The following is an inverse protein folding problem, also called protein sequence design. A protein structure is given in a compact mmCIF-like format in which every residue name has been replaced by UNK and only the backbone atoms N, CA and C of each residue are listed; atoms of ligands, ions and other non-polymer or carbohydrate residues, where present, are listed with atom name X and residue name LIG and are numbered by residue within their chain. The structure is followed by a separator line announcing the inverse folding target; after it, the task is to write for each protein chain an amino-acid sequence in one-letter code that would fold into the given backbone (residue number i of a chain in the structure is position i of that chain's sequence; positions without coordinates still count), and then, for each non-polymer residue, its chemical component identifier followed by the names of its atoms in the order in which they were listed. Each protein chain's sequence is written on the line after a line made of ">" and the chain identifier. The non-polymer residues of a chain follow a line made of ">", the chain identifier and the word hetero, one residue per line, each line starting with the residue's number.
data_IF_041907066270
#
_entry.id   IF_041907066270
#
_cell.length_a   1.000
_cell.length_b   1.000
_cell.length_c   1.000
_cell.angle_alpha   90.00
_cell.angle_beta   90.00
_cell.angle_gamma   90.00
#
_symmetry.space_group_name_H-M   'P 1'
#
loop_
_entity.id
_entity.type
_entity.pdbx_description
1 polymer ?
#
# COMPACT_ATOMS: atom_id res chain seq x y z
N UNK A 1 9.80 33.04 -31.30
CA UNK A 1 8.28 34.07 -30.94
C UNK A 1 7.58 33.59 -31.98
N UNK A 2 6.90 32.69 -31.73
CA UNK A 2 5.21 32.72 -32.19
C UNK A 2 4.40 32.09 -31.36
N UNK A 3 3.44 32.87 -30.86
CA UNK A 3 2.37 32.92 -30.61
C UNK A 3 1.74 31.74 -30.51
N UNK A 4 1.49 30.21 -30.21
CA UNK A 4 0.52 29.85 -30.04
C UNK A 4 -0.91 30.65 -29.26
N UNK A 5 -1.83 31.15 -29.88
CA UNK A 5 -2.71 31.69 -29.31
C UNK A 5 -3.87 31.38 -29.00
N UNK A 6 -4.30 31.30 -27.95
CA UNK A 6 -5.46 30.89 -27.01
C UNK A 6 -6.97 30.82 -28.14
N UNK A 7 -6.64 29.53 -29.05
CA UNK A 7 -8.12 28.96 -29.43
C UNK A 7 -9.05 27.97 -28.83
N UNK A 8 -9.12 28.51 -27.53
CA UNK A 8 -9.79 26.99 -26.80
C UNK A 8 -10.89 27.49 -26.31
N UNK A 9 -11.44 28.90 -26.36
CA UNK A 9 -12.19 28.86 -25.03
C UNK A 9 -13.67 29.46 -26.02
N UNK A 10 -13.44 29.02 -27.52
CA UNK A 10 -14.79 29.02 -28.20
C UNK A 10 -15.86 27.64 -28.34
N UNK A 11 -15.39 26.81 -27.97
CA UNK A 11 -16.23 25.55 -27.63
C UNK A 11 -17.63 25.53 -26.63
N UNK A 12 -18.53 25.11 -26.72
CA UNK A 12 -19.76 25.33 -26.29
C UNK A 12 -19.74 24.04 -25.33
N UNK A 13 -19.99 24.41 -23.62
CA UNK A 13 -19.21 23.86 -22.55
C UNK A 13 -17.91 23.73 -22.11
N UNK A 14 -17.09 24.20 -22.64
CA UNK A 14 -15.67 24.68 -21.91
C UNK A 14 -15.42 26.09 -21.50
N UNK A 15 -16.03 26.10 -20.01
CA UNK A 15 -15.71 26.98 -19.50
C UNK A 15 -14.01 27.44 -18.81
N UNK A 16 -13.86 28.67 -18.26
CA UNK A 16 -12.33 28.65 -17.34
C UNK A 16 -12.30 27.76 -16.56
N UNK A 17 -13.38 27.03 -15.73
CA UNK A 17 -13.45 25.84 -14.86
C UNK A 17 -12.83 24.78 -15.07
N UNK A 18 -13.41 24.44 -16.48
CA UNK A 18 -13.13 23.36 -17.42
C UNK A 18 -11.50 23.08 -17.96
N UNK A 19 -11.80 24.25 -18.36
CA UNK A 19 -10.22 24.49 -18.74
C UNK A 19 -9.06 24.10 -17.69
N UNK A 20 -8.96 24.61 -16.39
CA UNK A 20 -7.94 24.74 -15.29
C UNK A 20 -8.43 23.14 -15.22
N UNK A 21 -9.00 22.48 -15.09
CA UNK A 21 -8.80 21.33 -14.52
C UNK A 21 -8.44 20.44 -15.52
N UNK A 22 -8.54 20.63 -17.10
CA UNK A 22 -7.91 20.07 -18.15
C UNK A 22 -6.47 19.96 -17.93
N UNK A 23 -5.70 21.61 -17.70
CA UNK A 23 -4.73 21.41 -17.99
C UNK A 23 -3.78 21.44 -16.02
N UNK A 24 -4.91 21.27 -15.16
CA UNK A 24 -4.26 20.69 -14.08
C UNK A 24 -3.95 18.67 -14.67
N UNK A 25 -5.20 18.50 -15.16
CA UNK A 25 -4.75 16.66 -15.53
C UNK A 25 -3.52 16.85 -16.67
N UNK A 26 -3.55 17.47 -17.56
CA UNK A 26 -2.39 16.98 -18.34
C UNK A 26 -1.30 16.96 -17.10
N UNK A 27 -1.04 18.12 -16.52
CA UNK A 27 -0.01 18.45 -16.05
C UNK A 27 0.88 16.91 -15.37
N UNK A 28 -0.30 16.44 -14.74
CA UNK A 28 -0.46 15.53 -13.81
C UNK A 28 0.12 14.21 -14.57
N UNK A 29 -0.37 13.80 -15.62
CA UNK A 29 -0.10 12.90 -16.40
C UNK A 29 1.43 13.30 -17.25
N UNK A 30 1.92 14.37 -17.71
CA UNK A 30 2.95 14.16 -17.80
C UNK A 30 3.87 14.22 -16.85
N UNK A 31 3.80 14.22 -15.28
CA UNK A 31 4.41 14.74 -14.18
C UNK A 31 4.79 13.18 -14.08
N UNK A 32 3.64 12.65 -14.41
CA UNK A 32 3.83 10.66 -13.61
C UNK A 32 3.89 9.91 -15.02
N UNK A 33 4.43 10.42 -15.98
CA UNK A 33 4.81 9.80 -17.39
C UNK A 33 6.41 8.99 -16.94
N UNK A 34 6.10 7.61 -17.38
CA UNK A 34 6.95 6.48 -16.87
C UNK A 34 6.88 5.89 -15.48
N UNK A 35 5.71 6.19 -14.87
CA UNK A 35 5.93 5.56 -13.38
C UNK A 35 4.16 4.60 -13.38
N UNK A 36 4.05 3.91 -12.74
CA UNK A 36 3.13 2.53 -12.40
C UNK A 36 2.33 2.32 -11.32
N UNK A 37 1.51 2.30 -11.21
CA UNK A 37 0.22 1.26 -9.82
C UNK A 37 1.04 0.11 -9.35
N UNK A 38 1.57 -0.44 -8.73
CA UNK A 38 2.22 -1.40 -7.93
C UNK A 38 1.30 -2.74 -8.62
N UNK A 39 -0.17 -2.57 -8.42
CA UNK A 39 -1.21 -3.63 -8.76
C UNK A 39 -0.78 -4.27 -9.80
N UNK A 40 -0.96 -3.13 -10.90
CA UNK A 40 -0.78 -3.28 -12.28
C UNK A 40 0.96 -4.18 -12.82
N UNK A 41 1.66 -3.42 -11.61
CA UNK A 41 2.99 -4.10 -12.12
C UNK A 41 3.08 -5.56 -11.62
N UNK A 42 2.42 -5.65 -10.26
CA UNK A 42 2.30 -7.45 -10.01
C UNK A 42 2.41 -8.58 -11.09
N UNK A 43 1.18 -8.20 -11.19
CA UNK A 43 0.33 -8.75 -12.74
C UNK A 43 1.37 -8.88 -13.99
N UNK A 44 1.59 -8.20 -14.20
CA UNK A 44 3.20 -7.90 -15.09
C UNK A 44 4.14 -8.88 -15.17
N UNK A 45 4.19 -8.91 -13.98
CA UNK A 45 5.91 -9.41 -13.11
C UNK A 45 5.79 -10.91 -12.76
N UNK A 46 4.86 -11.22 -12.45
CA UNK A 46 4.04 -12.65 -11.65
C UNK A 46 4.30 -13.54 -13.84
N UNK A 47 3.60 -12.99 -14.73
CA UNK A 47 3.76 -13.55 -15.64
C UNK A 47 4.73 -13.87 -16.43
N UNK A 48 6.11 -12.68 -16.07
CA UNK A 48 7.24 -13.10 -16.94
C UNK A 48 8.49 -13.87 -15.85
N UNK A 49 7.76 -13.67 -14.55
CA UNK A 49 9.08 -14.22 -13.71
C UNK A 49 8.36 -15.94 -13.43
N UNK A 50 6.73 -16.19 -13.97
CA UNK A 50 6.55 -17.48 -14.01
C UNK A 50 7.36 -18.10 -15.45
N UNK A 51 7.46 -17.65 -16.33
CA UNK A 51 7.95 -17.59 -17.61
C UNK A 51 9.53 -18.17 -17.14
N UNK A 52 10.38 -17.48 -16.60
CA UNK A 52 11.46 -17.22 -16.47
C UNK A 52 11.93 -18.54 -15.22
N UNK A 53 11.44 -18.88 -14.33
CA UNK A 53 11.35 -19.74 -13.36
C UNK A 53 10.87 -20.95 -13.76
N UNK A 54 9.84 -20.91 -14.83
CA UNK A 54 9.95 -22.33 -15.37
C UNK A 54 11.13 -23.11 -16.63
N UNK A 55 11.97 -22.53 -16.93
CA UNK A 55 12.84 -22.52 -17.91
C UNK A 55 13.77 -23.97 -16.82
N UNK A 56 14.26 -24.59 -17.76
CA UNK A 56 14.71 -25.80 -17.19
C UNK A 56 16.65 -25.24 -16.64
N UNK A 57 16.72 -23.68 -17.68
CA UNK A 57 18.00 -23.20 -17.20
C UNK A 57 17.91 -22.78 -15.90
N UNK A 58 17.05 -22.26 -15.73
CA UNK A 58 16.95 -21.37 -14.38
C UNK A 58 17.51 -22.18 -12.80
N UNK A 59 18.20 -21.74 -12.30
CA UNK A 59 18.72 -21.88 -10.96
C UNK A 59 18.09 -21.45 -9.93
N UNK A 60 18.14 -19.86 -10.09
CA UNK A 60 16.96 -19.13 -9.15
C UNK A 60 16.53 -18.13 -9.61
N UNK A 61 15.06 -17.66 -9.38
CA UNK A 61 15.16 -15.99 -9.69
C UNK A 61 14.01 -15.34 -9.25
N UNK A 62 13.69 -14.38 -9.06
CA UNK A 62 13.32 -13.04 -7.90
C UNK A 62 12.87 -12.24 -8.35
N UNK A 63 11.94 -11.24 -8.27
CA UNK A 63 11.48 -9.76 -8.37
C UNK A 63 12.53 -8.61 -7.72
N UNK A 64 13.12 -7.82 -8.49
CA UNK A 64 13.83 -6.99 -7.57
C UNK A 64 13.67 -5.55 -7.65
N UNK A 65 14.53 -4.53 -7.28
CA UNK A 65 13.76 -3.02 -7.47
C UNK A 65 12.76 -2.88 -6.57
N UNK A 66 11.90 -1.64 -6.82
CA UNK A 66 10.90 -0.85 -6.25
C UNK A 66 9.91 -1.86 -5.92
N UNK A 67 9.33 -3.05 -6.63
CA UNK A 67 8.24 -3.93 -6.63
C UNK A 67 8.83 -4.65 -5.18
N UNK A 68 9.52 -5.40 -5.14
CA UNK A 68 10.21 -6.20 -4.11
C UNK A 68 10.31 -5.35 -3.06
N UNK A 69 10.44 -4.11 -3.25
CA UNK A 69 10.73 -3.15 -2.00
C UNK A 69 9.29 -2.81 -1.34
N UNK A 70 8.11 -2.82 -1.98
CA UNK A 70 6.62 -2.51 -1.87
C UNK A 70 6.39 -1.13 -1.98
N UNK A 71 7.16 -0.51 -3.16
CA UNK A 71 6.86 0.99 -3.40
C UNK A 71 5.25 1.56 -4.10
N UNK A 72 4.81 2.10 -3.36
CA UNK A 72 3.22 2.66 -4.05
C UNK A 72 3.30 2.59 -5.70
N UNK A 73 4.30 2.81 -6.11
CA UNK A 73 4.50 3.02 -7.63
C UNK A 73 5.65 3.00 -8.22
N UNK A 74 6.03 1.98 -9.24
CA UNK A 74 7.13 1.94 -9.57
C UNK A 74 7.50 2.41 -11.30
N UNK A 75 8.93 2.16 -11.37
CA UNK A 75 9.32 3.12 -13.02
C UNK A 75 8.90 1.54 -13.89
N UNK A 76 9.75 0.41 -13.59
CA UNK A 76 10.02 -0.21 -14.50
C UNK A 76 9.60 -1.72 -13.38
N UNK A 77 9.92 -2.73 -14.18
CA UNK A 77 9.95 -4.02 -13.43
C UNK A 77 11.48 -4.92 -13.32
N UNK A 78 12.18 -5.19 -12.82
CA UNK A 78 13.19 -5.81 -12.55
C UNK A 78 13.40 -7.10 -11.73
N UNK A 79 13.39 -7.80 -12.60
CA UNK A 79 13.65 -9.68 -12.08
C UNK A 79 15.45 -10.16 -12.61
N UNK A 80 15.41 -10.48 -11.41
CA UNK A 80 17.37 -10.76 -11.35
C UNK A 80 16.73 -12.38 -11.35
N UNK A 81 17.57 -13.00 -12.01
CA UNK A 81 17.80 -14.74 -12.28
C UNK A 81 19.63 -15.28 -12.72
N UNK A 82 19.64 -16.54 -11.74
CA UNK A 82 21.02 -16.82 -11.60
C UNK A 82 20.70 -18.16 -13.03
N UNK A 83 21.68 -18.80 -13.51
CA UNK A 83 22.14 -19.02 -14.49
C UNK A 83 23.66 -20.06 -14.99
N UNK A 84 23.70 -21.21 -15.35
CA UNK A 84 24.90 -21.52 -16.32
C UNK A 84 24.83 -21.44 -17.57
N UNK A 85 23.03 -21.15 -17.96
CA UNK A 85 22.79 -21.31 -19.53
C UNK A 85 22.09 -20.02 -19.90
N UNK A 86 22.55 -18.40 -19.79
CA UNK A 86 22.06 -17.84 -19.91
C UNK A 86 20.97 -17.20 -21.36
N UNK A 87 21.75 -18.13 -22.36
CA UNK A 87 20.99 -18.18 -23.71
C UNK A 87 19.43 -18.99 -23.93
N UNK A 88 19.63 -20.03 -23.23
CA UNK A 88 18.24 -20.77 -22.66
C UNK A 88 17.49 -20.10 -22.12
N UNK A 89 17.83 -19.57 -20.87
CA UNK A 89 17.07 -18.36 -19.72
C UNK A 89 17.00 -17.37 -20.46
N UNK A 90 17.26 -16.53 -21.62
CA UNK A 90 16.73 -15.62 -22.16
C UNK A 90 15.49 -15.59 -23.52
N UNK A 91 15.94 -16.93 -24.27
CA UNK A 91 14.86 -17.54 -24.71
C UNK A 91 13.64 -18.14 -24.39
N UNK A 92 13.63 -17.98 -22.86
CA UNK A 92 12.09 -18.23 -21.96
C UNK A 92 11.64 -16.98 -22.08
N UNK A 93 12.40 -16.31 -21.03
CA UNK A 93 11.38 -14.91 -21.40
C UNK A 93 11.07 -14.47 -22.42
N UNK A 94 12.39 -13.97 -23.25
CA UNK A 94 11.18 -13.69 -24.68
C UNK A 94 10.17 -14.56 -25.37
N UNK A 95 9.74 -15.37 -24.92
CA UNK A 95 8.89 -16.70 -25.37
C UNK A 95 7.58 -15.72 -24.44
N UNK A 96 7.61 -15.25 -23.25
CA UNK A 96 6.52 -14.59 -22.24
C UNK A 96 5.40 -14.17 -23.47
N UNK A 97 4.45 -14.29 -23.31
CA UNK A 97 3.11 -13.64 -24.08
C UNK A 97 2.88 -11.94 -23.42
N UNK A 98 2.60 -11.54 -24.37
CA UNK A 98 2.51 -10.07 -23.92
C UNK A 98 3.38 -8.76 -23.66
N UNK A 99 4.39 -9.51 -24.98
CA UNK A 99 5.53 -8.39 -24.98
C UNK A 99 5.28 -7.80 -26.40
N UNK A 100 4.77 -6.50 -26.20
CA UNK A 100 5.09 -5.26 -27.43
C UNK A 100 5.92 -5.34 -28.49
N UNK A 101 7.23 -4.91 -27.63
CA UNK A 101 8.48 -4.31 -28.31
C UNK A 101 9.67 -5.43 -27.09
N UNK A 102 10.29 -5.73 -27.88
CA UNK A 102 12.32 -5.62 -27.18
C UNK A 102 12.87 -4.65 -27.44
N UNK A 103 13.14 -4.00 -26.66
CA UNK A 103 13.85 -2.93 -26.30
C UNK A 103 15.56 -3.37 -26.79
N UNK A 104 15.92 -3.95 -26.33
CA UNK A 104 17.40 -4.29 -26.06
C UNK A 104 17.32 -5.82 -25.84
N UNK A 105 18.43 -6.64 -26.67
CA UNK A 105 19.03 -7.70 -26.05
C UNK A 105 20.33 -7.78 -25.98
N UNK A 106 21.23 -8.27 -24.78
CA UNK A 106 22.28 -8.39 -24.77
C UNK A 106 22.39 -9.94 -23.74
N UNK A 107 23.78 -9.75 -23.42
CA UNK A 107 24.21 -11.45 -22.89
C UNK A 107 23.51 -11.33 -21.30
N UNK A 108 23.82 -10.45 -20.84
CA UNK A 108 23.32 -10.67 -19.02
C UNK A 108 22.50 -9.99 -18.81
N UNK A 109 22.01 -8.76 -19.93
CA UNK A 109 20.73 -7.83 -19.90
C UNK A 109 19.96 -7.99 -20.90
N UNK A 110 18.07 -8.63 -20.43
CA UNK A 110 17.09 -8.31 -21.74
C UNK A 110 16.43 -7.55 -21.18
N UNK A 111 15.82 -6.38 -22.09
CA UNK A 111 14.41 -5.25 -21.71
C UNK A 111 13.67 -5.62 -22.71
N UNK A 112 12.60 -5.51 -21.83
CA UNK A 112 11.43 -5.68 -23.08
C UNK A 112 9.91 -4.72 -22.24
N UNK A 113 9.25 -4.39 -23.71
CA UNK A 113 8.08 -3.28 -22.91
C UNK A 113 6.94 -4.45 -23.41
N UNK A 114 6.17 -4.40 -22.38
CA UNK A 114 4.83 -4.89 -22.00
C UNK A 114 3.93 -4.48 -22.62
N UNK A 115 3.03 -5.42 -23.39
CA UNK A 115 1.43 -4.91 -23.45
C UNK A 115 1.12 -3.67 -22.42
N UNK A 116 1.19 -4.14 -21.80
CA UNK A 116 0.08 -2.79 -20.90
C UNK A 116 1.10 -2.00 -20.52
N UNK A 117 2.44 -1.45 -21.35
CA UNK A 117 3.42 -0.49 -21.22
C UNK A 117 4.05 -0.76 -20.44
N UNK A 118 4.88 -1.48 -19.61
CA UNK A 118 5.68 -1.50 -18.48
C UNK A 118 7.18 -1.94 -18.92
N UNK A 119 7.82 -1.37 -18.91
CA UNK A 119 9.19 -2.00 -19.02
C UNK A 119 9.79 -3.11 -17.87
N UNK A 120 10.33 -4.10 -18.39
CA UNK A 120 10.69 -5.28 -17.89
C UNK A 120 12.19 -5.39 -18.26
N UNK A 121 12.96 -5.52 -16.91
CA UNK A 121 14.26 -5.99 -17.36
C UNK A 121 14.42 -7.31 -16.65
N UNK A 122 15.45 -8.35 -17.80
CA UNK A 122 15.16 -9.76 -17.12
C UNK A 122 17.19 -9.02 -17.03
N UNK A 123 17.72 -9.59 -15.83
CA UNK A 123 19.29 -9.55 -15.39
C UNK A 123 19.76 -10.95 -14.89
N UNK A 124 20.97 -11.26 -15.56
CA UNK A 124 21.15 -12.61 -15.79
C UNK A 124 22.44 -12.62 -14.86
N UNK A 125 22.61 -13.81 -13.88
CA UNK A 125 24.06 -13.90 -12.72
C UNK A 125 24.60 -15.06 -13.02
N UNK A 126 25.67 -15.10 -12.53
CA UNK A 126 26.12 -16.90 -11.93
C UNK A 126 25.25 -17.17 -10.75
N UNK A 127 24.67 -18.22 -10.37
CA UNK A 127 24.50 -18.83 -9.41
C UNK A 127 25.24 -18.34 -7.64
N UNK A 128 26.69 -17.95 -8.00
CA UNK A 128 27.43 -17.41 -6.86
C UNK A 128 26.93 -15.66 -6.68
N UNK A 129 26.98 -15.20 -7.79
CA UNK A 129 26.80 -13.72 -7.72
C UNK A 129 25.08 -13.31 -7.26
N UNK A 130 24.65 -14.17 -7.16
CA UNK A 130 22.76 -14.30 -7.25
C UNK A 130 22.40 -12.99 -5.97
N UNK A 131 22.96 -13.73 -4.55
CA UNK A 131 22.49 -12.84 -3.02
C UNK A 131 23.21 -11.77 -3.26
N UNK A 132 23.82 -10.92 -4.14
CA UNK A 132 24.82 -9.88 -4.14
C UNK A 132 24.15 -9.08 -4.92
N UNK A 133 23.99 -9.79 -6.24
CA UNK A 133 22.95 -9.33 -7.26
C UNK A 133 21.72 -8.88 -6.88
N UNK A 134 21.06 -10.17 -6.59
CA UNK A 134 19.72 -9.09 -5.56
C UNK A 134 19.20 -8.43 -4.39
N UNK A 135 20.41 -8.14 -3.56
CA UNK A 135 20.61 -7.27 -2.70
C UNK A 135 20.99 -5.34 -3.85
N UNK A 136 21.74 -5.69 -4.66
CA UNK A 136 22.14 -4.30 -4.93
C UNK A 136 20.69 -4.01 -6.10
N UNK A 137 20.20 -5.24 -6.90
CA UNK A 137 19.25 -4.61 -7.70
C UNK A 137 18.05 -4.33 -6.86
N UNK A 138 17.77 -4.85 -5.63
CA UNK A 138 16.91 -4.88 -4.75
C UNK A 138 16.84 -3.76 -3.91
N UNK A 139 18.05 -3.01 -3.96
CA UNK A 139 18.21 -1.11 -3.58
C UNK A 139 17.56 -1.37 -1.93
N UNK A 140 17.39 0.16 -1.73
CA UNK A 140 17.29 1.39 -2.96
C UNK A 140 18.95 1.72 -3.03
N UNK A 141 18.93 2.77 -3.85
CA UNK A 141 20.03 3.31 -4.34
C UNK A 141 20.91 4.02 -3.11
N UNK A 142 20.00 4.49 -1.97
CA UNK A 142 20.62 4.92 -0.86
C UNK A 142 21.15 4.16 0.11
N UNK A 143 19.95 2.94 0.28
CA UNK A 143 20.37 1.69 0.81
C UNK A 143 21.65 0.92 0.61
N UNK A 144 22.27 0.61 -0.64
CA UNK A 144 23.10 0.54 -1.32
C UNK A 144 24.71 1.20 -1.09
N UNK A 145 24.04 2.62 -1.16
CA UNK A 145 25.33 3.04 -0.52
C UNK A 145 25.76 3.30 0.79
N UNK A 146 24.84 3.08 1.39
CA UNK A 146 25.36 2.76 2.84
C UNK A 146 26.07 1.91 3.53
N UNK A 147 25.51 0.37 2.81
CA UNK A 147 26.25 -0.40 3.06
C UNK A 147 27.42 -0.64 2.18
N UNK A 148 27.67 0.13 0.72
CA UNK A 148 28.88 -0.09 0.36
C UNK A 148 29.97 0.86 1.43
N UNK A 149 29.53 2.23 2.15
CA UNK A 149 29.88 2.52 2.98
C UNK A 149 30.45 2.09 3.77
N UNK A 150 29.58 1.18 4.69
CA UNK A 150 29.57 0.24 6.11
C UNK A 150 30.83 -0.49 5.75
N UNK A 151 31.23 -0.97 4.25
CA UNK A 151 32.53 -2.23 3.82
C UNK A 151 32.99 -1.72 3.74
N UNK A 152 33.27 -0.36 3.55
CA UNK A 152 34.83 0.67 2.87
C UNK A 152 35.49 0.73 4.17
N UNK A 153 34.37 1.22 5.39
CA UNK A 153 35.02 1.60 6.87
C UNK A 153 35.87 0.60 7.33
N UNK A 154 35.71 -0.83 6.81
CA UNK A 154 36.68 -2.13 6.83
C UNK A 154 37.73 -2.79 6.08
N UNK A 155 37.77 -0.59 4.73
CA UNK A 155 38.43 -1.74 4.03
C UNK A 155 38.39 -2.85 2.84
N UNK A 156 36.77 -2.91 2.84
CA UNK A 156 36.12 -4.19 2.20
C UNK A 156 35.56 -3.47 1.02
N UNK A 157 35.02 -4.19 0.08
CA UNK A 157 34.31 -3.74 -1.37
C UNK A 157 33.35 -4.78 -1.45
N UNK A 158 31.68 -4.31 -1.59
CA UNK A 158 30.90 -4.81 -2.12
C UNK A 158 30.02 -4.04 -3.31
N UNK A 159 30.02 -5.02 -4.21
CA UNK A 159 28.98 -4.67 -5.27
C UNK A 159 28.08 -5.74 -5.61
N UNK A 160 27.63 -5.92 -6.99
CA UNK A 160 26.89 -6.62 -7.50
C UNK A 160 27.26 -8.35 -7.58
N UNK A 161 28.73 -8.15 -7.62
CA UNK A 161 28.86 -9.73 -7.86
C UNK A 161 29.71 -9.97 -7.20
N UNK A 162 29.45 -9.52 -5.66
CA UNK A 162 30.37 -10.11 -4.78
C UNK A 162 31.05 -9.20 -3.16
N UNK A 163 31.41 -9.49 -2.52
CA UNK A 163 31.89 -9.28 -1.22
C UNK A 163 33.57 -9.59 -0.73
N UNK A 164 34.21 -8.53 -0.80
CA UNK A 164 35.65 -8.83 -0.70
C UNK A 164 36.16 -8.32 0.82
N UNK A 165 36.81 -9.08 1.38
CA UNK A 165 37.83 -8.38 2.34
C UNK A 165 38.95 -7.54 2.02
N UNK A 166 39.90 -7.22 2.95
CA UNK A 166 40.69 -5.94 2.89
C UNK A 166 41.69 -6.42 1.94
N UNK A 167 41.76 -8.42 2.03
CA UNK A 167 42.52 -9.19 1.61
C UNK A 167 42.67 -9.18 -0.03
N UNK A 168 41.42 -8.65 -0.46
CA UNK A 168 40.83 -9.40 -1.76
C UNK A 168 40.52 -10.54 -2.24
N UNK A 169 40.15 -11.05 -0.90
CA UNK A 169 39.80 -12.40 -0.66
C UNK A 169 38.04 -12.40 -0.99
N UNK A 170 37.92 -13.37 -1.83
CA UNK A 170 36.02 -13.33 -1.65
C UNK A 170 35.64 -13.53 -0.76
N UNK A 171 34.52 -13.29 -0.24
CA UNK A 171 33.82 -13.93 1.12
C UNK A 171 32.42 -14.60 0.79
N UNK A 172 32.74 -16.06 0.86
CA UNK A 172 30.69 -16.47 0.77
C UNK A 172 29.79 -15.94 1.30
N UNK A 173 28.83 -15.80 0.27
CA UNK A 173 27.33 -15.34 0.21
C UNK A 173 26.71 -15.98 -0.64
N UNK A 174 25.92 -17.26 0.12
CA UNK A 174 24.95 -17.79 -0.53
C UNK A 174 23.84 -17.44 -0.41
N UNK A 175 23.24 -16.04 0.29
CA UNK A 175 21.97 -15.63 0.46
C UNK A 175 22.11 -14.22 0.65
N UNK A 176 20.92 -13.41 0.83
CA UNK A 176 21.55 -11.78 1.46
C UNK A 176 21.74 -11.85 2.67
N UNK A 177 21.31 -12.87 3.15
CA UNK A 177 21.90 -12.77 4.88
C UNK A 177 22.92 -12.62 5.14
N UNK A 178 23.94 -13.46 4.93
CA UNK A 178 25.03 -13.91 4.85
C UNK A 178 25.95 -12.28 4.81
N UNK A 179 25.44 -11.51 3.96
CA UNK A 179 25.73 -10.08 3.36
C UNK A 179 25.68 -9.30 4.54
N UNK A 180 24.32 -9.56 5.27
CA UNK A 180 24.50 -8.41 6.39
C UNK A 180 25.28 -9.02 7.77
N UNK A 181 25.28 -10.12 7.84
CA UNK A 181 26.37 -11.05 9.08
C UNK A 181 27.57 -10.41 8.49
N UNK A 182 27.89 -10.52 7.84
CA UNK A 182 29.44 -10.25 7.16
C UNK A 182 29.65 -8.97 7.60
N UNK A 183 28.64 -7.75 7.45
CA UNK A 183 28.56 -6.59 7.64
C UNK A 183 28.06 -6.21 9.21
N UNK A 184 28.62 -7.08 9.92
CA UNK A 184 27.76 -6.97 11.45
C UNK A 184 26.03 -6.14 11.09
N UNK A 185 25.20 -6.60 10.84
CA UNK A 185 24.13 -6.34 10.79
C UNK A 185 23.25 -7.72 11.11
N UNK A 186 22.18 -7.21 11.63
CA UNK A 186 20.42 -8.01 11.40
C UNK A 186 20.28 -8.24 10.00
N UNK A 187 19.52 -8.93 9.76
CA UNK A 187 18.77 -9.30 8.60
C UNK A 187 18.04 -7.43 8.12
N UNK A 188 18.05 -7.28 7.20
CA UNK A 188 16.89 -6.05 6.73
C UNK A 188 15.88 -6.31 5.84
N UNK A 189 14.93 -6.39 6.01
CA UNK A 189 13.55 -6.81 4.89
C UNK A 189 13.67 -6.03 3.60
N UNK A 190 13.49 -6.46 2.79
CA UNK A 190 13.68 -5.46 1.12
C UNK A 190 12.70 -4.12 1.55
N UNK A 191 11.63 -4.44 2.13
CA UNK A 191 10.18 -3.07 2.30
C UNK A 191 11.01 -2.43 2.98
N UNK A 192 11.95 -2.19 3.97
CA UNK A 192 12.85 -1.30 5.12
C UNK A 192 14.05 -0.62 4.10
N UNK A 193 14.32 -1.32 3.13
CA UNK A 193 15.89 -0.60 2.41
C UNK A 193 15.12 0.32 1.75
N UNK A 194 14.98 1.81 2.36
CA UNK A 194 15.27 3.22 1.79
C UNK A 194 16.14 4.27 2.28
N UNK A 195 16.90 3.85 3.80
CA UNK A 195 17.79 4.79 4.07
C UNK A 195 17.08 5.47 5.00
N UNK A 196 16.23 5.05 5.97
CA UNK A 196 15.25 5.86 7.06
C UNK A 196 15.71 5.73 8.61
N UNK A 197 17.01 4.95 8.12
CA UNK A 197 17.56 4.56 9.78
C UNK A 197 17.82 2.74 9.95
N UNK A 198 17.18 2.31 8.63
CA UNK A 198 17.22 0.61 9.03
C UNK A 198 18.63 0.29 9.55
N UNK A 199 19.61 0.41 8.47
CA UNK A 199 21.10 0.08 9.04
C UNK A 199 21.47 0.35 10.17
N UNK A 200 21.38 1.37 11.09
CA UNK A 200 21.37 1.65 12.30
C UNK A 200 20.95 0.98 12.88
N UNK A 201 19.64 0.47 13.38
CA UNK A 201 18.64 -0.31 13.60
C UNK A 201 19.20 -1.64 13.77
N UNK A 202 19.44 -1.98 12.37
CA UNK A 202 20.13 -3.40 12.06
C UNK A 202 21.53 -3.78 13.00
N UNK A 203 22.21 -2.67 12.91
CA UNK A 203 23.43 -2.44 13.51
C UNK A 203 23.36 -2.84 14.86
N UNK A 204 22.37 -2.20 15.82
CA UNK A 204 21.64 -2.40 17.19
C UNK A 204 21.31 -3.56 17.47
N UNK A 205 20.76 -4.08 16.53
CA UNK A 205 20.25 -5.59 16.59
C UNK A 205 21.10 -6.55 16.72
N UNK A 206 21.87 -6.39 15.71
CA UNK A 206 23.12 -7.11 15.54
C UNK A 206 23.74 -6.98 16.87
N UNK A 207 24.05 -5.87 17.62
CA UNK A 207 24.88 -6.39 18.71
C UNK A 207 24.52 -6.69 19.74
N UNK A 208 23.04 -6.50 20.04
CA UNK A 208 21.89 -7.22 20.58
C UNK A 208 21.43 -8.74 21.05
N UNK A 209 22.27 -9.16 19.47
CA UNK A 209 21.71 -10.51 19.13
C UNK A 209 20.59 -11.05 19.21
N UNK A 210 19.80 -9.79 18.66
CA UNK A 210 18.24 -9.94 18.24
C UNK A 210 18.42 -10.10 16.69
N UNK A 211 16.81 -10.34 16.35
CA UNK A 211 16.58 -10.69 14.67
C UNK A 211 15.77 -9.31 14.59
N UNK A 212 15.41 -8.78 13.07
CA UNK A 212 14.82 -7.94 12.61
C UNK A 212 13.21 -8.22 13.16
N UNK A 213 12.46 -7.60 13.58
CA UNK A 213 11.16 -8.18 14.12
C UNK A 213 10.64 -8.41 12.75
N UNK A 214 9.20 -9.76 12.87
CA UNK A 214 8.88 -10.19 12.05
C UNK A 214 7.65 -9.30 11.82
N UNK A 215 7.67 -8.90 10.50
CA UNK A 215 6.68 -7.96 10.00
C UNK A 215 5.18 -8.55 9.50
N UNK A 216 4.45 -8.01 9.59
CA UNK A 216 3.10 -8.28 9.30
C UNK A 216 3.18 -8.83 8.01
N UNK A 217 2.09 -10.16 7.99
CA UNK A 217 1.79 -11.36 6.90
C UNK A 217 0.45 -11.07 6.28
N UNK A 218 0.07 -11.51 5.06
CA UNK A 218 -1.10 -11.21 4.44
C UNK A 218 -1.85 -12.45 5.12
N UNK A 219 -1.53 -13.66 5.28
CA UNK A 219 -2.07 -15.16 6.31
C UNK A 219 -2.68 -14.46 8.14
N UNK A 220 -1.82 -13.65 8.41
CA UNK A 220 -2.47 -12.97 9.59
C UNK A 220 -3.35 -11.98 9.57
N UNK A 221 -4.40 -11.35 8.44
CA UNK A 221 -5.61 -10.86 7.98
C UNK A 221 -6.99 -11.43 8.53
N UNK A 222 -7.62 -10.95 9.33
CA UNK A 222 -8.77 -11.94 9.96
C UNK A 222 -9.64 -11.25 9.69
N UNK A 223 -9.68 -10.02 8.76
CA UNK A 223 -11.04 -9.12 8.12
C UNK A 223 -10.21 -7.90 7.63
N UNK A 224 -12.20 -7.16 7.38
CA UNK A 224 -11.58 -5.73 7.04
C UNK A 224 -12.85 -5.37 7.71
N UNK A 225 -13.00 -3.73 7.83
CA UNK A 225 -13.62 -3.06 8.52
C UNK A 225 -14.58 -1.46 6.98
N UNK A 226 -14.06 -1.32 5.99
CA UNK A 226 -14.03 -0.62 5.27
C UNK A 226 -14.11 -1.13 3.65
N UNK A 227 -15.75 -1.50 3.64
CA UNK A 227 -16.56 -2.19 2.25
C UNK A 227 -17.31 -1.42 1.56
N UNK A 228 -18.01 -1.87 0.44
CA UNK A 228 -18.93 -1.05 0.31
C UNK A 228 -19.71 -2.18 -0.61
N UNK A 229 -21.06 -2.07 -0.28
CA UNK A 229 -22.22 -2.83 -1.17
C UNK A 229 -22.92 -2.07 -2.59
N UNK A 230 -24.31 -2.69 -2.63
CA UNK A 230 -25.13 -2.16 -3.42
C UNK A 230 -25.65 -0.88 -2.77
N UNK A 231 -25.83 -1.29 -1.01
CA UNK A 231 -26.54 0.28 -0.60
C UNK A 231 -26.32 1.61 -0.89
N UNK A 232 -25.12 1.26 -1.22
CA UNK A 232 -24.58 2.63 -1.82
C UNK A 232 -23.91 2.44 -3.46
N UNK A 233 -22.61 2.66 -3.67
CA UNK A 233 -22.17 2.94 -4.87
C UNK A 233 -21.23 1.39 -5.21
N UNK A 234 -21.00 -0.12 -4.24
CA UNK A 234 -21.01 -1.33 -4.24
C UNK A 234 -21.24 -1.67 -5.73
N UNK A 235 -20.46 -2.68 -5.97
CA UNK A 235 -21.01 -3.37 -7.44
C UNK A 235 -21.31 -4.99 -6.98
N UNK A 236 -21.16 -5.01 -5.73
CA UNK A 236 -21.69 -6.65 -5.51
C UNK A 236 -23.20 -6.12 -3.91
N UNK A 237 -23.96 -7.42 -4.04
CA UNK A 237 -25.07 -6.95 -2.74
C UNK A 237 -23.97 -7.62 -1.46
N UNK A 238 -24.53 -6.92 -0.40
CA UNK A 238 -24.28 -7.21 0.66
C UNK A 238 -23.89 -8.71 0.95
N UNK A 239 -24.96 -9.77 0.76
CA UNK A 239 -24.43 -10.86 0.77
C UNK A 239 -23.38 -11.54 0.12
N UNK A 240 -23.08 -10.77 -1.42
CA UNK A 240 -22.51 -11.44 -1.94
C UNK A 240 -20.95 -10.88 -1.55
N UNK A 241 -20.39 -9.93 -0.94
CA UNK A 241 -19.48 -9.25 -0.70
C UNK A 241 -19.14 -9.98 1.12
N UNK A 242 -20.09 -10.45 1.91
CA UNK A 242 -20.29 -11.16 3.16
C UNK A 242 -19.56 -12.73 2.90
N UNK A 243 -20.33 -13.21 1.99
CA UNK A 243 -20.34 -14.68 1.10
C UNK A 243 -18.78 -14.96 0.91
N UNK A 244 -18.45 -14.43 0.18
CA UNK A 244 -16.87 -13.61 -0.47
C UNK A 244 -16.00 -13.64 0.63
N UNK A 245 -15.73 -12.85 1.88
CA UNK A 245 -15.02 -12.73 2.87
C UNK A 245 -15.13 -14.02 3.70
N UNK A 246 -16.46 -14.80 3.94
CA UNK A 246 -16.41 -16.17 4.45
C UNK A 246 -15.87 -17.54 3.88
N UNK A 247 -15.79 -17.34 2.43
CA UNK A 247 -15.34 -18.14 1.70
C UNK A 247 -13.38 -17.84 1.73
N UNK A 248 -12.83 -16.96 2.16
CA UNK A 248 -11.99 -16.27 2.57
C UNK A 248 -10.97 -16.95 3.94
N UNK A 249 -12.17 -17.56 4.61
CA UNK A 249 -11.73 -17.76 5.91
C UNK A 249 -11.88 -16.73 7.05
N UNK A 250 -11.93 -15.40 6.26
CA UNK A 250 -11.95 -14.33 7.83
C UNK A 250 -13.23 -14.33 8.37
N UNK A 251 -12.68 -13.98 10.10
CA UNK A 251 -13.61 -13.93 11.08
C UNK A 251 -14.27 -12.50 11.24
N UNK A 252 -14.21 -11.56 10.82
CA UNK A 252 -15.22 -10.90 10.75
C UNK A 252 -14.70 -10.06 9.30
N UNK A 253 -15.94 -9.12 8.98
CA UNK A 253 -16.06 -7.94 7.84
C UNK A 253 -17.00 -6.89 8.17
N UNK A 254 -16.80 -5.79 7.81
CA UNK A 254 -17.42 -4.77 8.39
C UNK A 254 -18.14 -4.10 7.29
N UNK A 255 -19.64 -3.13 7.29
CA UNK A 255 -19.65 -2.76 6.10
C UNK A 255 -19.37 -0.81 6.32
N UNK A 256 -19.12 -0.13 5.15
CA UNK A 256 -19.17 1.28 5.36
C UNK A 256 -19.41 1.90 4.30
N UNK A 257 -20.78 1.58 4.16
CA UNK A 257 -21.15 2.12 2.72
C UNK A 257 -21.36 3.89 3.21
N UNK A 258 -21.52 4.83 1.74
CA UNK A 258 -21.66 6.10 2.03
C UNK A 258 -22.48 6.67 2.77
N UNK A 259 -22.53 7.51 4.04
CA UNK A 259 -23.40 8.18 4.73
C UNK A 259 -24.05 9.36 3.46
N UNK A 260 -24.97 9.82 4.44
CA UNK A 260 -26.20 10.55 3.39
C UNK A 260 -26.12 11.59 2.06
N UNK A 261 -24.66 12.57 2.75
CA UNK A 261 -24.25 13.42 1.87
C UNK A 261 -23.16 13.39 0.77
N UNK A 262 -23.15 12.10 0.55
CA UNK A 262 -22.27 11.11 -0.92
C UNK A 262 -23.37 11.14 -1.71
N UNK A 263 -23.99 12.19 -2.21
CA UNK A 263 -25.36 11.84 -3.32
C UNK A 263 -24.72 11.60 -4.39
N UNK A 264 -23.49 11.59 -4.71
CA UNK A 264 -22.76 11.10 -5.95
C UNK A 264 -22.72 9.52 -6.21
N UNK A 265 -22.34 9.10 -5.07
CA UNK A 265 -22.25 7.40 -4.44
C UNK A 265 -23.30 6.45 -3.72
N UNK A 266 -24.52 7.82 -3.85
CA UNK A 266 -25.93 6.90 -3.23
C UNK A 266 -26.18 6.65 -1.70
N UNK A 267 -25.54 7.71 -1.32
CA UNK A 267 -25.31 7.60 0.20
C UNK A 267 -26.33 7.40 1.28
N UNK A 268 -26.15 6.68 1.89
CA UNK A 268 -27.70 6.23 2.57
C UNK A 268 -28.47 7.38 3.64
N UNK A 269 -29.43 7.06 3.23
CA UNK A 269 -30.64 8.17 4.16
C UNK A 269 -30.97 7.09 5.68
N UNK A 270 -31.28 7.81 6.67
CA UNK A 270 -31.19 7.10 8.30
C UNK A 270 -32.24 5.51 7.93
N UNK A 271 -33.14 6.17 7.15
CA UNK A 271 -34.18 4.86 7.12
C UNK A 271 -33.09 3.60 6.09
N UNK A 272 -32.57 4.05 5.28
CA UNK A 272 -31.94 2.70 4.71
C UNK A 272 -30.89 2.16 5.26
N UNK A 273 -30.31 3.12 5.85
CA UNK A 273 -29.21 2.47 7.17
C UNK A 273 -29.92 1.91 8.15
N UNK A 274 -31.54 1.60 8.80
CA UNK A 274 -32.08 1.03 9.34
C UNK A 274 -32.37 -0.59 8.55
N UNK A 275 -32.69 -0.23 7.32
CA UNK A 275 -33.22 -1.55 6.60
C UNK A 275 -32.19 -2.50 6.66
N UNK A 276 -30.68 -1.77 5.69
CA UNK A 276 -29.54 -2.44 6.08
C UNK A 276 -29.06 -3.10 7.23
N UNK A 277 -29.22 -2.69 8.46
CA UNK A 277 -29.17 -3.04 9.78
C UNK A 277 -30.12 -4.55 9.98
N UNK A 278 -31.08 -4.73 9.40
CA UNK A 278 -32.44 -5.44 9.60
C UNK A 278 -31.29 -6.57 8.31
N UNK A 279 -31.11 -6.23 7.20
CA UNK A 279 -30.32 -7.16 6.59
C UNK A 279 -29.06 -8.11 7.23
N UNK A 280 -28.09 -6.98 7.65
CA UNK A 280 -26.98 -7.83 8.61
C UNK A 280 -27.52 -8.76 9.78
N UNK A 281 -28.55 -8.18 10.16
CA UNK A 281 -29.20 -9.22 11.19
C UNK A 281 -29.28 -10.67 11.02
N UNK A 282 -30.08 -10.57 9.59
CA UNK A 282 -30.12 -11.96 8.96
C UNK A 282 -28.92 -12.50 8.39
N UNK A 283 -27.95 -11.54 7.92
CA UNK A 283 -26.82 -12.21 7.61
C UNK A 283 -26.38 -12.88 8.93
N UNK A 284 -26.19 -12.50 9.84
CA UNK A 284 -25.69 -12.97 11.04
C UNK A 284 -25.82 -13.91 11.40
N UNK A 285 -27.45 -14.37 11.28
CA UNK A 285 -27.74 -15.96 11.55
C UNK A 285 -27.53 -16.56 10.20
N UNK A 286 -27.43 -16.36 8.99
CA UNK A 286 -27.02 -17.24 8.15
C UNK A 286 -25.11 -17.40 7.95
N UNK A 287 -24.36 -16.88 8.61
CA UNK A 287 -23.27 -17.06 8.69
C UNK A 287 -22.82 -16.63 10.11
N UNK A 288 -22.67 -17.58 11.29
CA UNK A 288 -22.48 -17.53 12.21
C UNK A 288 -21.35 -17.84 12.59
N UNK A 289 -20.02 -18.04 11.95
CA UNK A 289 -18.63 -18.00 12.08
C UNK A 289 -17.98 -17.00 11.62
N UNK A 290 -18.90 -15.84 11.14
CA UNK A 290 -18.20 -14.71 10.86
C UNK A 290 -19.04 -13.44 11.44
N UNK A 291 -17.86 -12.38 12.35
CA UNK A 291 -18.73 -11.55 12.80
C UNK A 291 -18.96 -10.74 11.85
N UNK A 292 -20.16 -9.81 11.64
CA UNK A 292 -20.68 -8.67 10.68
C UNK A 292 -20.98 -7.77 11.46
N UNK A 293 -20.01 -6.59 11.07
CA UNK A 293 -19.80 -5.08 12.36
C UNK A 293 -21.09 -4.12 10.93
N UNK A 294 -21.55 -3.78 11.48
CA UNK A 294 -22.64 -2.59 11.04
C UNK A 294 -21.94 -0.88 11.19
N UNK A 295 -21.13 -0.91 10.69
CA UNK A 295 -20.32 0.46 9.82
C UNK A 295 -20.98 1.70 9.30
N UNK A 296 -20.05 2.53 8.92
CA UNK A 296 -20.61 3.41 7.73
C UNK A 296 -19.14 4.43 7.33
N UNK A 297 -19.06 4.45 6.50
CA UNK A 297 -18.26 5.90 5.70
C UNK A 297 -18.69 6.89 6.41
N UNK A 298 -18.69 7.41 7.60
CA UNK A 298 -19.34 9.01 7.50
C UNK A 298 -18.46 10.37 6.98
N UNK A 299 -19.44 11.12 6.09
CA UNK A 299 -18.47 12.16 5.03
C UNK A 299 -18.25 13.41 6.59
N UNK A 300 -16.79 13.45 6.79
CA UNK A 300 -16.54 14.65 7.37
C UNK A 300 -17.49 16.11 6.96
N UNK A 301 -18.16 16.52 7.28
CA UNK A 301 -18.86 18.10 6.98
C UNK A 301 -17.68 19.28 6.53
N UNK A 302 -18.58 20.00 6.11
CA UNK A 302 -17.39 21.88 5.89
C UNK A 302 -16.82 21.86 7.06
N UNK A 303 -17.42 21.79 7.95
CA UNK A 303 -18.00 22.44 9.55
C UNK A 303 -16.81 21.20 10.09
N UNK A 304 -16.50 20.37 10.11
CA UNK A 304 -16.00 19.45 10.62
C UNK A 304 -16.88 18.47 11.49
N UNK A 305 -17.84 18.37 11.49
CA UNK A 305 -19.21 17.45 11.87
C UNK A 305 -19.09 16.58 11.05
N UNK A 306 -19.63 15.33 11.62
CA UNK A 306 -19.90 13.66 10.96
C UNK A 306 -21.14 14.15 10.17
N UNK A 307 -21.50 13.04 9.53
CA UNK A 307 -22.52 12.97 8.71
C UNK A 307 -23.90 12.22 8.91
N UNK A 308 -24.11 12.14 10.54
CA UNK A 308 -25.94 12.03 10.67
C UNK A 308 -25.32 12.02 12.51
N UNK A 309 -26.65 12.36 12.69
CA UNK A 309 -26.95 12.86 13.97
C UNK A 309 -26.08 11.99 15.07
N UNK A 310 -25.51 12.47 16.48
CA UNK A 310 -24.97 11.54 17.00
C UNK A 310 -25.72 10.20 17.79
N UNK A 311 -27.19 10.38 17.71
CA UNK A 311 -27.52 9.52 18.31
C UNK A 311 -27.89 8.24 17.17
N UNK A 312 -27.53 8.69 15.94
CA UNK A 312 -27.52 7.45 14.87
C UNK A 312 -26.31 6.83 14.88
N UNK A 313 -25.41 7.79 15.02
CA UNK A 313 -23.96 7.53 15.14
C UNK A 313 -23.64 6.60 16.34
N UNK A 314 -24.48 6.70 17.37
CA UNK A 314 -24.61 5.64 18.79
C UNK A 314 -24.87 4.18 18.24
N UNK A 315 -25.50 4.03 17.40
CA UNK A 315 -25.77 3.00 16.79
C UNK A 315 -25.15 1.84 15.93
N UNK A 316 -24.25 2.69 15.51
CA UNK A 316 -23.28 1.90 14.63
C UNK A 316 -22.12 1.16 15.95
N UNK A 317 -21.65 0.34 14.72
CA UNK A 317 -20.55 -0.75 15.40
C UNK A 317 -19.23 0.08 15.88
N UNK A 318 -19.00 1.32 15.12
CA UNK A 318 -17.74 1.94 14.35
C UNK A 318 -18.49 2.92 13.42
N UNK A 319 -17.82 3.76 13.23
CA UNK A 319 -17.87 5.24 12.03
C UNK A 319 -16.38 5.16 11.71
N UNK A 320 -16.16 5.13 10.28
CA UNK A 320 -15.21 5.85 9.54
C UNK A 320 -15.62 7.05 8.78
N UNK A 321 -14.85 7.70 9.78
CA UNK A 321 -14.41 9.41 9.42
C UNK A 321 -13.37 9.45 8.18
N UNK A 322 -14.03 10.50 6.87
CA UNK A 322 -13.45 10.63 5.96
C UNK A 322 -13.89 11.83 5.11
N UNK A 323 -12.94 12.48 4.42
CA UNK A 323 -12.78 13.91 3.64
C UNK A 323 -13.08 13.40 2.23
N UNK A 324 -14.63 13.65 1.71
CA UNK A 324 -14.87 13.74 0.16
C UNK A 324 -15.06 14.69 -0.43
N UNK A 325 -15.04 15.73 -0.11
CA UNK A 325 -15.17 17.24 -0.36
C UNK A 325 -14.00 18.59 0.35
N UNK A 326 -14.25 19.22 -0.24
CA UNK A 326 -13.71 20.57 -0.35
C UNK A 326 -12.02 20.46 -0.33
N UNK A 327 -11.18 19.71 -0.99
CA UNK A 327 -10.21 19.62 -1.25
C UNK A 327 -8.97 20.41 -1.07
N UNK A 328 -9.47 21.44 -1.75
CA UNK A 328 -8.71 22.91 -1.31
C UNK A 328 -8.67 23.78 -0.70
N UNK A 329 -9.50 23.64 0.78
CA UNK A 329 -9.28 24.33 1.75
C UNK A 329 -7.95 24.89 2.33
N UNK A 330 -7.80 25.99 2.78
CA UNK A 330 -6.33 26.55 3.33
C UNK A 330 -5.38 25.66 4.14
N UNK A 331 -4.68 25.15 4.62
CA UNK A 331 -3.77 24.05 5.56
C UNK A 331 -4.40 23.96 6.74
N UNK A 332 -4.47 24.88 7.68
CA UNK A 332 -5.19 25.53 8.90
C UNK A 332 -6.63 24.96 8.73
N UNK A 333 -7.45 25.65 7.80
CA UNK A 333 -8.93 24.84 7.95
C UNK A 333 -9.32 23.61 7.92
N UNK A 334 -8.40 23.18 6.93
CA UNK A 334 -8.45 21.33 6.58
C UNK A 334 -8.38 20.81 7.86
N UNK A 335 -6.97 21.12 8.79
CA UNK A 335 -6.63 20.79 9.43
C UNK A 335 -7.41 20.35 11.31
N UNK A 336 -8.45 22.37 11.14
CA UNK A 336 -9.16 22.07 12.01
C UNK A 336 -10.87 21.44 11.77
N UNK A 337 -10.80 21.06 10.67
CA UNK A 337 -12.04 20.49 10.26
C UNK A 337 -11.57 19.01 10.64
N UNK A 338 -10.76 18.32 10.12
CA UNK A 338 -10.54 17.10 10.48
C UNK A 338 -10.20 16.74 12.35
N UNK A 339 -9.54 17.57 12.65
CA UNK A 339 -9.03 17.67 13.90
C UNK A 339 -11.11 17.13 14.96
N UNK A 340 -11.52 18.29 14.29
CA UNK A 340 -13.11 18.31 15.11
C UNK A 340 -13.86 16.70 14.84
N UNK A 341 -13.55 16.42 13.70
CA UNK A 341 -14.15 15.26 13.37
C UNK A 341 -13.43 13.93 14.04
N UNK A 342 -11.71 13.81 14.34
CA UNK A 342 -11.00 12.42 15.13
C UNK A 342 -11.41 12.89 16.68
N UNK A 343 -11.91 14.51 17.21
CA UNK A 343 -12.32 14.38 18.09
C UNK A 343 -13.57 13.98 18.77
N UNK A 344 -14.40 13.92 17.97
CA UNK A 344 -15.45 12.76 17.89
C UNK A 344 -15.77 12.12 18.66
N UNK A 345 -16.80 11.40 19.73
CA UNK A 345 -16.66 10.58 20.51
C UNK A 345 -17.27 8.96 19.59
N UNK A 346 -17.75 9.34 18.87
CA UNK A 346 -17.92 8.21 17.85
C UNK A 346 -17.13 8.24 16.70
N UNK A 347 -15.96 8.83 16.31
CA UNK A 347 -15.26 8.82 15.63
C UNK A 347 -13.88 7.04 15.40
N UNK A 348 -14.10 6.47 14.88
CA UNK A 348 -13.69 5.02 15.55
C UNK A 348 -12.37 4.80 14.67
N UNK A 349 -12.32 4.98 13.15
CA UNK A 349 -11.22 4.66 11.89
C UNK A 349 -11.45 6.06 11.07
N UNK A 350 -10.24 6.69 10.84
CA UNK A 350 -9.57 7.51 10.29
C UNK A 350 -9.51 7.24 8.74
N UNK A 351 -10.26 7.31 7.93
CA UNK A 351 -10.38 7.04 6.42
C UNK A 351 -9.76 7.43 5.66
N UNK A 352 -8.83 6.89 4.55
CA UNK A 352 -7.89 7.04 3.51
C UNK A 352 -7.43 8.81 4.07
N UNK A 353 -6.58 9.14 4.88
CA UNK A 353 -6.27 10.28 5.73
C UNK A 353 -5.62 11.67 4.88
N UNK A 354 -5.80 11.40 3.49
CA UNK A 354 -5.09 11.97 2.99
C UNK A 354 -5.99 12.97 1.34
N UNK A 355 -6.91 11.79 1.22
CA UNK A 355 -7.82 11.71 0.25
C UNK A 355 -6.80 11.74 -1.40
N UNK A 356 -5.96 11.33 -1.02
CA UNK A 356 -4.64 11.59 -2.02
C UNK A 356 -5.21 10.09 -3.42
N UNK A 357 -5.00 9.81 -4.42
CA UNK A 357 -5.20 9.02 -5.80
C UNK A 357 -3.78 9.74 -6.67
N UNK A 358 -2.88 7.83 -6.34
CA UNK A 358 -2.36 7.93 -6.90
C UNK A 358 -1.94 8.38 -8.48
N UNK A 359 -0.88 8.53 -8.97
CA UNK A 359 -0.83 8.77 -10.34
C UNK A 359 -1.68 10.16 -10.95
N UNK A 360 -2.81 10.50 -9.85
CA UNK A 360 -4.05 11.17 -10.53
C UNK A 360 -4.53 12.28 -9.94
N UNK A 361 -4.56 12.72 -8.00
CA UNK A 361 -4.60 13.54 -7.30
C UNK A 361 -3.56 13.12 -6.25
N UNK A 362 -2.83 14.57 -6.33
CA UNK A 362 -1.97 14.67 -4.67
C UNK A 362 -3.10 14.76 -3.61
N UNK A 363 -2.32 14.72 -2.50
CA UNK A 363 -3.13 15.21 -1.05
C UNK A 363 -3.39 16.56 -0.65
N UNK A 364 -4.57 16.32 -0.05
CA UNK A 364 -4.81 17.92 0.23
C UNK A 364 -4.10 18.53 1.32
N UNK A 365 -4.15 19.62 1.56
CA UNK A 365 -3.21 20.60 2.76
C UNK A 365 -3.60 19.98 3.87
N UNK A 366 -2.94 20.06 4.51
CA UNK A 366 -2.73 19.63 6.01
C UNK A 366 -1.75 19.55 6.95
N UNK A 367 -1.90 19.71 8.17
CA UNK A 367 -0.92 19.35 9.36
C UNK A 367 -0.66 17.87 9.74
N UNK A 368 -0.29 17.39 8.96
CA UNK A 368 -0.42 15.41 9.45
C UNK A 368 0.04 15.06 10.41
N UNK A 369 1.06 15.79 11.40
CA UNK A 369 1.66 15.67 12.22
C UNK A 369 1.07 16.17 13.82
N UNK A 370 0.30 17.03 13.40
CA UNK A 370 -0.57 17.26 14.96
C UNK A 370 -1.44 16.28 14.62
N UNK A 371 -2.20 16.33 13.61
CA UNK A 371 -3.21 15.09 12.86
C UNK A 371 -3.28 13.79 13.75
N UNK A 372 -1.76 13.47 13.29
CA UNK A 372 -1.81 11.92 13.99
C UNK A 372 -1.63 11.86 15.72
N UNK A 373 -1.01 13.27 16.51
CA UNK A 373 -1.67 13.37 17.46
C UNK A 373 -2.35 13.38 18.21
N UNK A 374 -3.49 13.99 17.47
CA UNK A 374 -4.46 14.07 17.76
C UNK A 374 -5.79 12.76 17.21
N UNK A 375 -5.45 11.67 16.33
CA UNK A 375 -5.21 10.54 16.21
C UNK A 375 -4.84 9.42 17.31
N UNK A 376 -3.77 9.98 18.11
CA UNK A 376 -3.19 9.18 19.25
C UNK A 376 -4.15 9.53 20.43
N UNK A 377 -3.94 10.87 20.85
CA UNK A 377 -4.82 11.08 21.80
C UNK A 377 -6.46 10.68 22.00
N UNK A 378 -6.89 10.42 20.89
CA UNK A 378 -8.35 10.55 21.02
C UNK A 378 -8.69 8.58 20.96
N UNK A 379 -7.18 7.76 20.84
CA UNK A 379 -7.32 6.28 20.38
C UNK A 379 -7.97 6.21 18.69
N UNK A 380 -8.40 6.74 18.38
CA UNK A 380 -8.63 6.82 16.36
C UNK A 380 -7.73 5.49 15.75
N UNK A 381 -8.27 4.89 15.17
CA UNK A 381 -7.50 3.85 14.14
C UNK A 381 -7.25 4.68 13.00
N UNK A 382 -6.40 5.11 12.48
CA UNK A 382 -5.50 5.03 11.45
C UNK A 382 -6.07 4.36 10.24
N UNK A 383 -6.38 4.41 9.61
CA UNK A 383 -6.45 3.72 8.38
C UNK A 383 -5.58 3.45 6.93
N UNK A 384 -4.52 2.61 6.59
CA UNK A 384 -3.87 2.15 5.64
C UNK A 384 -4.96 1.61 4.68
N UNK A 385 -5.40 2.40 3.70
CA UNK A 385 -6.57 2.40 2.27
C UNK A 385 -5.53 1.47 1.71
N UNK A 386 -5.69 -0.03 1.72
CA UNK A 386 -5.01 -0.44 0.59
C UNK A 386 -5.69 -0.73 -1.04
N UNK A 387 -6.56 0.12 -1.06
CA UNK A 387 -6.96 0.32 -2.72
C UNK A 387 -5.48 1.00 -3.57
N UNK A 388 -5.23 -0.26 -5.06
CA UNK A 388 -4.30 0.52 -5.26
C UNK A 388 -4.34 1.63 -6.25
N UNK A 389 -5.17 2.52 -6.01
CA UNK A 389 -5.25 3.64 -6.81
C UNK A 389 -4.61 4.85 -5.15
N UNK A 390 -5.10 4.47 -3.95
CA UNK A 390 -4.74 5.36 -2.90
C UNK A 390 -3.65 5.15 -1.41
N UNK A 391 -3.44 3.84 -1.46
CA UNK A 391 -2.52 3.37 -0.72
C UNK A 391 -1.92 4.13 0.78
N UNK A 392 -3.18 4.41 1.32
CA UNK A 392 -2.74 5.58 2.03
C UNK A 392 -3.91 5.40 3.12
N UNK A 393 -3.30 5.67 4.29
CA UNK A 393 -1.67 6.58 4.46
C UNK A 393 -0.69 6.71 3.97
N UNK A 394 0.06 7.26 3.59
CA UNK A 394 1.72 7.02 2.87
C UNK A 394 2.35 6.46 4.00
N UNK A 395 3.40 5.30 3.71
CA UNK A 395 4.04 4.98 4.50
C UNK A 395 5.33 5.46 4.93
N UNK A 396 5.72 6.53 4.16
CA UNK A 396 6.88 7.71 5.05
C UNK A 396 6.06 8.41 6.41
N UNK A 397 4.96 7.96 7.16
CA UNK A 397 4.24 8.08 8.40
C UNK A 397 4.53 7.07 9.20
N UNK A 398 4.80 6.15 8.71
CA UNK A 398 5.39 4.33 9.27
C UNK A 398 5.53 4.81 10.86
N UNK A 399 6.71 5.29 10.67
CA UNK A 399 7.89 5.97 11.91
C UNK A 399 7.25 6.97 12.80
N UNK A 400 6.61 7.87 12.57
CA UNK A 400 5.66 8.56 13.18
C UNK A 400 4.75 7.95 14.01
N UNK A 401 3.80 6.99 13.18
CA UNK A 401 2.77 6.17 13.53
C UNK A 401 2.68 4.94 14.75
N UNK A 402 4.51 4.84 14.56
CA UNK A 402 4.81 3.77 15.84
C UNK A 402 5.37 4.33 16.73
N UNK A 403 5.99 5.65 16.94
CA UNK A 403 6.58 6.53 17.92
C UNK A 403 5.20 7.39 18.74
N UNK A 404 3.81 7.40 17.85
CA UNK A 404 2.67 7.13 18.64
C UNK A 404 2.05 6.47 19.54
N UNK A 405 2.39 5.18 18.61
CA UNK A 405 1.58 3.72 19.37
C UNK A 405 -0.02 3.98 19.14
N UNK A 406 0.38 4.16 17.20
CA UNK A 406 -1.24 4.42 16.97
C UNK A 406 -1.27 3.04 15.97
N UNK A 407 -2.48 2.01 16.55
CA UNK A 407 -3.27 1.56 15.92
C UNK A 407 -3.75 1.61 14.37
N UNK A 408 -3.13 0.41 13.36
CA UNK A 408 -3.08 0.74 12.00
C UNK A 408 -4.37 -0.36 11.64
N UNK A 409 -5.45 -0.05 11.00
CA UNK A 409 -6.06 -0.81 9.78
C UNK A 409 -6.02 -0.96 8.76
N UNK A 410 -5.62 -1.81 8.01
CA UNK A 410 -5.76 -2.23 6.59
C UNK A 410 -7.02 -2.22 5.91
N UNK A 411 -7.50 -1.66 5.44
CA UNK A 411 -9.19 -2.25 4.47
C UNK A 411 -9.14 -1.74 3.48
N UNK A 412 -9.74 -2.21 2.39
CA UNK A 412 -9.38 -1.92 0.78
C UNK A 412 -9.94 -1.29 0.07
N UNK A 413 -11.35 -0.79 0.74
CA UNK A 413 -12.21 0.06 0.50
C UNK A 413 -12.98 -0.17 -0.46
N UNK A 414 -12.72 -1.75 -0.66
CA UNK A 414 -13.70 -2.65 -1.58
C UNK A 414 -15.01 -2.12 -2.24
N UNK A 415 -15.47 -1.98 -3.30
CA UNK A 415 -16.55 -1.59 -4.25
C UNK A 415 -17.03 -3.13 -4.94
N UNK A 416 -16.51 -4.25 -4.58
CA UNK A 416 -16.75 -5.87 -5.43
C UNK A 416 -16.37 -6.59 -4.84
N UNK A 417 -16.73 -8.05 -4.90
CA UNK A 417 -16.30 -9.08 -4.48
C UNK A 417 -14.44 -9.37 -4.56
N UNK A 418 -13.62 -8.61 -5.55
CA UNK A 418 -12.48 -8.42 -6.30
C UNK A 418 -11.43 -7.90 -5.64
N UNK A 419 -12.55 -6.65 -5.35
CA UNK A 419 -11.67 -5.57 -4.60
C UNK A 419 -11.52 -5.98 -3.04
N UNK A 420 -11.37 -7.16 -2.86
CA UNK A 420 -11.75 -7.57 -1.12
C UNK A 420 -9.86 -8.04 -1.24
N UNK A 421 -9.44 -8.63 -2.47
CA UNK A 421 -8.31 -9.13 -2.82
C UNK A 421 -7.01 -7.81 -2.35
N UNK A 422 -7.72 -6.66 -2.56
CA UNK A 422 -6.31 -5.24 -2.97
C UNK A 422 -5.82 -5.18 -1.51
N UNK A 423 -6.45 -5.96 -0.57
CA UNK A 423 -5.83 -5.92 0.79
C UNK A 423 -3.99 -6.40 0.62
N UNK A 424 -3.96 -7.10 0.31
CA UNK A 424 -2.19 -7.69 -0.06
C UNK A 424 -1.71 -6.66 -0.32
N UNK A 425 -1.93 -5.23 -0.81
CA UNK A 425 -0.96 -3.92 -1.36
C UNK A 425 -1.22 -3.20 -0.47
N UNK A 426 -1.60 -3.60 0.58
CA UNK A 426 -1.77 -2.70 1.95
C UNK A 426 -1.02 -3.34 2.69
N UNK A 427 -0.80 -5.16 2.73
CA UNK A 427 0.19 -5.82 3.50
C UNK A 427 1.15 -5.09 3.45
N UNK A 428 1.40 -5.26 1.89
CA UNK A 428 3.17 -4.57 1.30
C UNK A 428 3.38 -3.26 2.10
N UNK A 429 2.65 -2.35 1.38
CA UNK A 429 2.56 -1.29 2.90
C UNK A 429 2.97 -1.20 3.65
N UNK A 430 2.19 -2.41 4.33
CA UNK A 430 2.40 -1.78 6.03
C UNK A 430 3.81 -2.44 6.58
N UNK A 431 3.87 -3.46 5.94
CA UNK A 431 5.58 -4.07 5.90
C UNK A 431 6.55 -3.03 5.64
N UNK A 432 6.15 -1.96 4.35
CA UNK A 432 7.03 -1.02 4.51
C UNK A 432 6.95 -0.17 5.06
N UNK A 433 5.68 0.00 6.20
CA UNK A 433 5.74 0.92 7.73
C UNK A 433 6.52 0.91 8.71
N UNK A 434 7.14 -1.02 8.45
CA UNK A 434 7.73 -1.71 9.64
C UNK A 434 6.90 -2.33 10.61
N UNK A 435 5.44 -2.14 10.09
CA UNK A 435 4.61 -2.74 10.89
C UNK A 435 4.52 -4.32 11.58
N UNK A 436 4.33 -4.75 12.77
CA UNK A 436 4.72 -5.78 12.88
C UNK A 436 2.63 -6.28 13.43
N UNK A 437 2.61 -7.77 13.27
CA UNK A 437 1.24 -8.25 13.40
C UNK A 437 0.33 -7.29 14.56
N UNK A 438 0.93 -7.31 16.07
CA UNK A 438 0.18 -6.94 16.71
C UNK A 438 -0.07 -4.86 16.80
N UNK A 439 0.41 -4.23 15.44
CA UNK A 439 0.35 -3.06 15.22
C UNK A 439 -0.49 -2.61 14.12
N UNK A 440 -0.94 -4.27 13.96
CA UNK A 440 -2.24 -3.76 12.60
C UNK A 440 -3.58 -4.78 13.09
N UNK A 441 -4.50 -4.23 13.44
CA UNK A 441 -5.59 -4.49 13.92
C UNK A 441 -6.06 -5.56 13.12
N UNK A 442 -6.18 -5.85 12.34
CA UNK A 442 -6.68 -6.57 11.30
C UNK A 442 -5.99 -8.05 11.47
N UNK A 443 -5.02 -8.12 12.38
CA UNK A 443 -4.63 -9.54 12.82
C UNK A 443 -4.63 -9.94 14.10
N UNK A 444 -5.67 -8.85 14.93
CA UNK A 444 -6.32 -9.32 16.24
C UNK A 444 -7.40 -10.16 16.58
N UNK A 445 -7.63 -11.05 17.47
CA UNK A 445 -8.31 -12.40 17.41
C UNK A 445 -9.96 -11.15 17.51
N UNK A 446 -11.15 -11.56 16.78
CA UNK A 446 -12.09 -11.05 16.63
C UNK A 446 -13.30 -10.24 17.90
N UNK A 447 -12.67 -10.94 18.95
CA UNK A 447 -13.20 -10.89 20.55
C UNK A 447 -12.65 -9.50 20.78
N UNK A 448 -11.13 -9.41 20.94
CA UNK A 448 -10.02 -8.20 21.04
C UNK A 448 -10.45 -6.95 20.18
N UNK A 449 -10.70 -7.35 18.59
CA UNK A 449 -11.05 -6.16 17.84
C UNK A 449 -12.27 -5.77 17.68
N UNK A 450 -13.84 -6.03 18.35
CA UNK A 450 -14.74 -5.48 18.59
C UNK A 450 -14.53 -5.36 19.90
N UNK A 451 -14.06 -5.60 21.10
CA UNK A 451 -13.86 -4.75 22.06
C UNK A 451 -12.74 -3.25 22.07
N UNK A 452 -11.89 -3.19 21.34
CA UNK A 452 -10.84 -1.86 20.74
C UNK A 452 -12.31 -0.73 20.12
N UNK A 453 -13.17 -1.43 19.19
CA UNK A 453 -13.75 -0.46 18.12
C UNK A 453 -15.13 -0.14 19.38
N UNK A 454 -15.89 -0.69 20.53
CA UNK A 454 -16.21 -0.22 21.51
C UNK A 454 -15.54 1.09 22.63
N UNK A 455 -13.97 0.84 22.49
CA UNK A 455 -13.44 2.29 23.54
C UNK A 455 -14.21 3.94 23.01
N UNK A 456 -14.25 3.86 21.89
CA UNK A 456 -15.13 5.08 21.81
C UNK A 456 -16.70 4.83 21.84
N UNK A 457 -17.31 4.39 21.96
CA UNK A 457 -18.64 4.49 22.61
C UNK A 457 -18.84 4.16 23.82
N UNK A 458 -17.78 4.05 24.43
CA UNK A 458 -17.80 4.54 26.29
C UNK A 458 -17.47 5.74 26.41
N UNK A 459 -16.91 6.47 25.49
CA UNK A 459 -16.64 8.11 25.54
C UNK A 459 -17.85 8.83 25.33
N UNK A 460 -18.70 8.45 24.70
CA UNK A 460 -19.98 8.91 24.69
C UNK A 460 -20.95 8.77 25.89
#
# INVERSE_FOLDING_TARGET
>A
MHRAEDTRTELAGFAERTEHVIMKGIKNLRRFAGRNLTAKAIHVSDRFLASVKNSKAVDEAQIAGSLRRSRETIGDIDILASTDDPTTLRKAFLATAGIREVESEGETKTRVLSEEGIGVDLRIVTPEQFATALHHFTGSREHNTHLRQRARERSWKLNEYGLWDAADNALETPDEESIFEHLELAWIPPEMREDLGEVERAAQLFQQQEEWPELVELEQIRGTLHCHSTWSDGKASLREMVQSAADRGWKYYGTADHSRTASYAGGLSIEQLRQQRAEIDQLRQEFPDLIILHGIESDILSDGSLDYPDDVLAELDYVVASVHSNFSLAKQQQTDRIEKALRSPYTTVWGHPTGRLLLQREAYEMDMTHLLEVAAEEQVIVELNANPHRLDIDWRWGVRVQELGIDIGIHPDAHSVAGLDDIEHGVGIARKMGLTASQVTNTWKPEQYVERLAVHRLKA
#
